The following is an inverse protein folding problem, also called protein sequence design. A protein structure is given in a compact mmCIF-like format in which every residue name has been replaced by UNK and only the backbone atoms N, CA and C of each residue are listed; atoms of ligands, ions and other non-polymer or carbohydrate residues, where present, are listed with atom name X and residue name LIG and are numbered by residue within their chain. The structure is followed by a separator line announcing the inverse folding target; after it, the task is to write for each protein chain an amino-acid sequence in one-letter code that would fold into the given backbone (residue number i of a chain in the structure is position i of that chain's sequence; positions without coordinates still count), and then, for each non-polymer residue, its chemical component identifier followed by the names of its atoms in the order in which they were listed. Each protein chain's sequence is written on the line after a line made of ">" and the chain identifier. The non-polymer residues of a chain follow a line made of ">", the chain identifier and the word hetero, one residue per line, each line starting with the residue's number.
data_IF_920079075717
#
_entry.id   IF_920079075717
#
_cell.length_a   1.000
_cell.length_b   1.000
_cell.length_c   1.000
_cell.angle_alpha   90.00
_cell.angle_beta   90.00
_cell.angle_gamma   90.00
#
_symmetry.space_group_name_H-M   'P 1'
#
loop_
_entity.id
_entity.type
_entity.pdbx_description
1 polymer ?
#
# COMPACT_ATOMS: atom_id res chain seq x y z
N UNK A 1 -11.99 25.85 -5.73
CA UNK A 1 -12.28 25.27 -4.75
C UNK A 1 -11.05 23.45 -5.70
N UNK A 2 -9.62 23.64 -5.39
CA UNK A 2 -9.71 22.20 -6.27
C UNK A 2 -9.95 20.45 -6.34
N UNK A 3 -9.84 20.83 -7.68
CA UNK A 3 -10.77 19.15 -7.46
C UNK A 3 -9.87 18.60 -6.81
N UNK A 4 -10.38 17.57 -6.08
CA UNK A 4 -9.88 15.95 -5.11
C UNK A 4 -9.59 15.28 -6.20
N UNK A 5 -8.15 14.83 -6.32
CA UNK A 5 -7.81 13.53 -7.15
C UNK A 5 -8.06 12.29 -6.05
N UNK A 6 -8.48 11.54 -7.00
CA UNK A 6 -8.68 10.25 -6.20
C UNK A 6 -7.47 9.67 -6.33
N UNK A 7 -7.44 8.30 -5.16
CA UNK A 7 -6.21 8.27 -4.86
C UNK A 7 -5.87 6.25 -5.17
N UNK A 8 -5.13 5.76 -5.58
CA UNK A 8 -5.02 4.50 -5.51
C UNK A 8 -3.54 3.94 -5.14
N UNK A 9 -4.55 2.99 -3.64
CA UNK A 9 -3.40 2.56 -2.41
C UNK A 9 -3.06 1.44 -2.86
N UNK A 10 -2.16 0.46 -2.29
CA UNK A 10 -2.12 -1.08 -1.84
C UNK A 10 -1.39 -0.64 -0.53
N UNK A 11 -2.37 -2.14 -0.01
CA UNK A 11 -1.99 -2.41 1.46
C UNK A 11 -0.66 -3.84 1.07
N UNK A 12 -0.08 -3.83 1.50
CA UNK A 12 0.76 -5.01 1.25
C UNK A 12 1.36 -5.79 2.84
N UNK A 13 1.41 -6.94 2.90
CA UNK A 13 1.82 -7.71 4.16
C UNK A 13 1.48 -9.69 4.23
N UNK A 14 2.40 -9.92 5.19
CA UNK A 14 1.97 -11.35 5.20
C UNK A 14 0.35 -11.72 5.61
N UNK A 15 -0.15 -13.12 5.52
CA UNK A 15 -1.43 -13.37 6.68
C UNK A 15 -1.52 -13.22 8.18
N UNK A 16 -2.19 -12.49 8.83
CA UNK A 16 -2.36 -12.19 10.10
C UNK A 16 -1.40 -11.02 11.00
N UNK A 17 -0.83 -10.27 9.73
CA UNK A 17 0.14 -8.91 10.34
C UNK A 17 -0.32 -7.51 10.40
N UNK A 18 -2.06 -7.82 10.31
CA UNK A 18 -2.90 -6.58 10.97
C UNK A 18 -3.48 -6.07 9.87
N UNK A 19 -3.59 -6.28 8.80
CA UNK A 19 -3.71 -5.35 7.59
C UNK A 19 -4.78 -5.22 7.39
N UNK A 20 -6.15 -6.36 7.91
CA UNK A 20 -7.72 -5.82 7.75
C UNK A 20 -8.02 -4.84 9.15
N UNK A 21 -7.32 -5.16 9.75
CA UNK A 21 -7.91 -4.01 11.29
C UNK A 21 -7.21 -2.81 11.45
N UNK A 22 -6.18 -2.78 10.52
CA UNK A 22 -5.69 -1.28 10.27
C UNK A 22 -6.51 -0.96 9.36
N UNK A 23 -6.78 -1.07 8.05
CA UNK A 23 -8.05 -0.94 7.18
C UNK A 23 -9.26 -0.82 7.47
N UNK A 24 -9.71 -1.60 8.38
CA UNK A 24 -11.04 -0.98 8.87
C UNK A 24 -10.97 0.18 10.07
N UNK A 25 -10.24 0.59 10.61
CA UNK A 25 -9.55 1.77 11.23
C UNK A 25 -9.87 3.09 10.52
N UNK A 26 -9.12 2.72 8.86
CA UNK A 26 -9.09 3.69 8.11
C UNK A 26 -10.66 4.13 7.52
N UNK A 27 -11.21 2.69 7.30
CA UNK A 27 -12.58 3.36 6.61
C UNK A 27 -13.41 3.81 7.31
N UNK A 28 -13.45 3.62 8.80
CA UNK A 28 -14.37 4.16 9.61
C UNK A 28 -13.95 5.57 9.66
N UNK A 29 -12.94 5.93 9.58
CA UNK A 29 -12.19 7.42 9.79
C UNK A 29 -12.59 8.29 7.87
N UNK A 30 -12.97 7.45 6.98
CA UNK A 30 -12.73 7.89 5.59
C UNK A 30 -14.36 8.01 5.59
N UNK A 31 -15.69 7.25 6.44
CA UNK A 31 -16.66 7.14 6.50
C UNK A 31 -16.91 8.49 7.45
N UNK A 32 -16.16 9.07 8.64
CA UNK A 32 -16.39 9.94 9.52
C UNK A 32 -15.90 11.22 9.01
N UNK A 33 -14.88 11.40 7.95
CA UNK A 33 -14.14 12.32 7.72
C UNK A 33 -13.29 13.44 9.13
N UNK A 34 -12.76 14.61 8.52
CA UNK A 34 -12.58 15.50 9.39
C UNK A 34 -13.15 16.91 8.92
N UNK A 35 -14.10 17.11 9.45
CA UNK A 35 -14.31 18.67 9.21
C UNK A 35 -13.15 19.90 9.89
N UNK A 36 -12.77 19.42 10.57
CA UNK A 36 -11.52 20.48 11.70
C UNK A 36 -10.52 20.57 10.24
N UNK A 37 -10.34 19.43 9.14
CA UNK A 37 -9.00 19.68 8.50
C UNK A 37 -10.00 19.51 6.88
N UNK A 38 -11.09 20.45 7.18
CA UNK A 38 -11.59 20.16 5.51
C UNK A 38 -11.54 18.71 4.85
N UNK A 39 -11.74 17.48 5.57
CA UNK A 39 -11.83 16.26 4.96
C UNK A 39 -13.35 15.59 5.30
N UNK A 40 -14.18 15.98 3.67
CA UNK A 40 -15.31 15.59 3.87
C UNK A 40 -15.63 14.38 3.99
N UNK A 41 -16.84 13.49 4.76
CA UNK A 41 -17.17 12.16 5.07
C UNK A 41 -17.38 12.02 3.68
N UNK A 42 -17.15 10.38 3.27
CA UNK A 42 -17.46 9.54 1.91
C UNK A 42 -17.82 8.36 2.43
N UNK A 43 -18.48 7.92 1.51
CA UNK A 43 -18.87 6.33 1.78
C UNK A 43 -17.84 5.11 1.31
N UNK A 44 -17.97 4.15 1.93
CA UNK A 44 -16.68 3.07 1.74
C UNK A 44 -17.77 1.75 1.26
N UNK A 45 -17.24 1.00 0.06
CA UNK A 45 -17.75 -0.58 -0.37
C UNK A 45 -16.12 -1.43 -0.22
N UNK A 46 -16.67 -2.33 0.13
CA UNK A 46 -15.48 -3.63 0.41
C UNK A 46 -16.41 -4.54 -0.21
N UNK A 47 -15.28 -4.85 -0.72
CA UNK A 47 -15.20 -6.55 -1.23
C UNK A 47 -14.64 -6.94 -0.63
N UNK A 48 -15.34 -8.30 0.40
CA UNK A 48 -14.80 -9.11 1.20
C UNK A 48 -14.81 -10.43 1.13
N UNK A 49 -14.09 -11.02 0.55
CA UNK A 49 -14.09 -12.01 -0.12
C UNK A 49 -13.92 -13.36 0.94
N UNK A 50 -13.04 -12.88 2.28
CA UNK A 50 -12.44 -14.13 3.36
C UNK A 50 -13.31 -13.55 4.31
N UNK A 51 -14.74 -12.90 4.20
CA UNK A 51 -15.61 -12.60 5.41
C UNK A 51 -15.00 -12.17 6.93
N UNK A 52 -14.16 -11.49 6.63
CA UNK A 52 -13.20 -10.62 7.55
C UNK A 52 -13.69 -8.91 7.93
N UNK A 53 -14.92 -8.72 7.76
CA UNK A 53 -15.27 -7.05 7.72
C UNK A 53 -16.83 -7.49 8.46
N UNK A 54 -16.53 -7.98 8.91
CA UNK A 54 -18.08 -8.79 9.90
C UNK A 54 -19.12 -7.49 10.36
N UNK A 55 -18.17 -6.19 10.96
CA UNK A 55 -18.71 -5.19 11.08
C UNK A 55 -19.43 -4.23 10.10
N UNK A 56 -18.75 -4.22 9.25
CA UNK A 56 -20.23 -3.48 8.33
C UNK A 56 -21.17 -4.06 8.22
N UNK A 57 -22.24 -3.61 7.44
CA UNK A 57 -23.17 -4.36 6.74
C UNK A 57 -22.93 -4.70 5.64
N UNK A 58 -23.64 -6.32 5.12
CA UNK A 58 -23.81 -6.34 3.81
C UNK A 58 -24.66 -5.71 3.23
N UNK A 59 -24.44 -5.35 1.70
CA UNK A 59 -25.15 -4.86 0.31
C UNK A 59 -24.99 -5.73 -0.34
N UNK A 60 -26.42 -5.56 -0.94
CA UNK A 60 -26.77 -7.00 -2.41
C UNK A 60 -26.26 -6.13 -3.42
N UNK A 61 -25.65 -6.88 -4.22
CA UNK A 61 -25.28 -6.58 -5.83
C UNK A 61 -26.09 -5.92 -6.58
N UNK A 62 -27.48 -6.19 -6.56
CA UNK A 62 -28.51 -4.92 -7.07
C UNK A 62 -28.12 -3.68 -6.46
N UNK A 63 -27.94 -3.35 -5.42
CA UNK A 63 -28.10 -2.35 -4.47
C UNK A 63 -26.79 -1.27 -4.92
N UNK A 64 -25.53 -2.13 -5.90
CA UNK A 64 -24.94 -1.21 -5.79
C UNK A 64 -25.29 0.36 -6.07
N UNK A 65 -25.28 0.76 -7.37
CA UNK A 65 -25.80 1.84 -7.29
C UNK A 65 -26.79 2.85 -6.78
N UNK A 66 -27.72 2.43 -6.34
CA UNK A 66 -28.76 3.21 -4.92
C UNK A 66 -27.30 3.12 -4.06
N UNK A 67 -26.87 2.48 -4.01
CA UNK A 67 -25.81 2.50 -2.44
C UNK A 67 -25.13 3.87 -2.85
N UNK A 68 -24.54 4.46 -4.06
CA UNK A 68 -23.67 4.97 -4.94
C UNK A 68 -24.57 6.83 -4.52
N UNK A 69 -25.60 6.70 -4.74
CA UNK A 69 -26.71 7.49 -4.56
C UNK A 69 -26.93 8.19 -3.55
N UNK A 70 -27.14 7.06 -2.49
CA UNK A 70 -28.22 7.27 -1.18
C UNK A 70 -27.12 8.65 -0.37
N UNK A 71 -27.84 8.98 0.30
CA UNK A 71 -27.42 10.75 0.93
C UNK A 71 -26.78 9.96 2.44
N UNK A 72 -26.92 8.77 2.59
CA UNK A 72 -26.56 8.25 4.13
C UNK A 72 -25.05 8.41 3.84
N UNK A 73 -24.02 8.74 4.59
CA UNK A 73 -22.79 8.22 4.02
C UNK A 73 -22.67 6.52 5.16
N UNK A 74 -22.01 5.88 4.71
CA UNK A 74 -21.31 4.48 5.85
C UNK A 74 -20.95 4.04 4.80
N UNK A 75 -19.95 2.97 5.59
CA UNK A 75 -19.26 1.78 4.86
C UNK A 75 -20.50 0.69 5.07
N UNK A 76 -20.26 0.05 3.59
CA UNK A 76 -21.11 -1.66 3.34
C UNK A 76 -20.00 -2.59 3.19
N UNK A 77 -20.08 -4.37 2.88
CA UNK A 77 -19.47 -4.79 2.53
C UNK A 77 -20.50 -5.95 1.27
N UNK A 78 -19.76 -5.99 0.39
CA UNK A 78 -20.24 -7.36 -0.24
C UNK A 78 -19.83 -8.60 -0.37
N UNK A 79 -20.22 -9.45 0.05
CA UNK A 79 -19.39 -11.19 -0.12
C UNK A 79 -19.83 -11.27 -1.42
N UNK A 80 -19.15 -12.40 -1.26
CA UNK A 80 -18.94 -13.15 -2.85
C UNK A 80 -20.02 -14.23 -2.65
N UNK A 81 -21.10 -14.43 -2.38
CA UNK A 81 -22.10 -15.34 -2.38
C UNK A 81 -23.35 -14.97 -3.11
N UNK A 82 -23.88 -16.13 -3.55
CA UNK A 82 -25.07 -15.77 -4.08
C UNK A 82 -26.51 -15.43 -3.00
N UNK A 83 -27.79 -15.75 -3.41
CA UNK A 83 -28.36 -15.49 -2.64
C UNK A 83 -28.87 -16.94 -1.39
N UNK A 84 -28.11 -18.06 -2.43
CA UNK A 84 -28.93 -19.22 -1.50
C UNK A 84 -27.67 -19.42 -0.39
N UNK A 85 -26.68 -18.64 0.03
CA UNK A 85 -25.30 -19.06 0.40
C UNK A 85 -24.07 -19.53 0.13
N UNK A 86 -24.19 -20.20 -1.10
CA UNK A 86 -23.26 -21.03 -1.78
C UNK A 86 -22.51 -19.94 -2.42
N UNK A 87 -21.32 -19.98 -1.97
CA UNK A 87 -20.04 -19.46 -2.54
C UNK A 87 -19.73 -18.73 -4.12
N UNK A 88 -19.47 -17.71 -4.22
CA UNK A 88 -19.27 -17.89 -5.99
C UNK A 88 -17.83 -18.61 -6.49
N UNK A 89 -17.92 -18.57 -7.72
CA UNK A 89 -16.65 -19.11 -8.42
C UNK A 89 -15.54 -18.03 -8.26
N UNK A 90 -14.34 -18.06 -8.61
CA UNK A 90 -13.39 -17.38 -9.00
C UNK A 90 -14.10 -16.11 -10.54
N UNK A 91 -14.24 -16.91 -11.23
CA UNK A 91 -15.02 -16.16 -12.24
C UNK A 91 -15.94 -15.24 -11.75
N UNK A 92 -17.33 -15.65 -10.94
CA UNK A 92 -17.73 -14.95 -10.74
C UNK A 92 -17.94 -13.60 -9.70
N UNK A 93 -16.82 -14.20 -9.15
CA UNK A 93 -16.04 -13.10 -8.50
C UNK A 93 -15.53 -12.10 -8.85
N UNK A 94 -14.45 -12.35 -10.37
CA UNK A 94 -14.31 -11.26 -11.38
C UNK A 94 -15.44 -10.89 -11.30
N UNK A 95 -16.46 -10.97 -12.02
CA UNK A 95 -17.47 -10.90 -12.87
C UNK A 95 -18.53 -9.61 -11.85
N UNK A 96 -18.60 -9.82 -10.54
CA UNK A 96 -18.90 -8.89 -9.21
C UNK A 96 -17.98 -7.58 -9.32
N UNK A 97 -16.54 -7.70 -9.36
CA UNK A 97 -15.76 -7.00 -9.43
C UNK A 97 -16.04 -5.68 -10.51
N UNK A 98 -15.62 -6.59 -11.79
CA UNK A 98 -16.44 -5.98 -13.12
C UNK A 98 -17.67 -4.84 -12.66
N UNK A 99 -18.63 -5.57 -11.84
CA UNK A 99 -19.72 -4.92 -12.13
C UNK A 99 -19.09 -3.73 -10.49
N UNK A 100 -19.08 -4.04 -9.38
CA UNK A 100 -18.56 -2.90 -8.50
C UNK A 100 -17.75 -1.98 -9.46
N UNK A 101 -16.69 -2.11 -10.48
CA UNK A 101 -16.08 -1.38 -10.60
C UNK A 101 -16.92 -0.44 -11.42
N UNK A 102 -17.87 -0.87 -12.28
CA UNK A 102 -18.91 -0.10 -13.59
C UNK A 102 -19.86 0.62 -12.45
N UNK A 103 -20.28 0.22 -11.61
CA UNK A 103 -21.28 1.03 -10.75
C UNK A 103 -21.49 1.52 -10.01
N UNK A 104 -20.08 1.52 -8.98
CA UNK A 104 -19.89 2.22 -7.43
C UNK A 104 -19.24 3.28 -8.13
N UNK A 105 -19.63 4.44 -7.52
CA UNK A 105 -18.99 5.45 -7.55
C UNK A 105 -18.88 6.83 -6.26
N UNK A 106 -18.08 7.80 -6.37
CA UNK A 106 -18.03 8.41 -5.49
C UNK A 106 -17.37 8.06 -3.62
N UNK A 107 -16.69 7.75 -3.55
CA UNK A 107 -16.22 6.95 -2.47
C UNK A 107 -14.51 6.43 -2.56
N UNK A 108 -14.72 5.21 -1.42
CA UNK A 108 -13.76 4.51 -0.89
C UNK A 108 -13.94 2.80 -1.69
N UNK A 109 -13.17 2.54 -2.33
CA UNK A 109 -13.53 1.07 -3.11
C UNK A 109 -11.98 -0.31 -2.26
N UNK A 110 -12.37 -0.77 -1.59
CA UNK A 110 -11.66 -2.24 -0.94
C UNK A 110 -11.54 -3.15 -1.48
N UNK A 111 -10.70 -3.73 -2.21
CA UNK A 111 -10.24 -4.92 -2.45
C UNK A 111 -9.58 -5.45 -1.93
N UNK A 112 -10.56 -6.45 -1.36
CA UNK A 112 -9.78 -7.61 -0.49
C UNK A 112 -8.97 -8.81 -1.38
N UNK A 113 -7.69 -8.91 -0.75
CA UNK A 113 -7.08 -10.34 -0.91
C UNK A 113 -7.27 -10.81 -2.72
N UNK A 114 -7.29 -9.46 -3.98
CA UNK A 114 -6.85 -9.62 -4.92
C UNK A 114 -6.26 -10.65 -5.63
N UNK A 115 -5.21 -11.17 -5.26
CA UNK A 115 -4.58 -12.29 -5.32
C UNK A 115 -5.05 -13.62 -5.54
N UNK A 116 -6.06 -13.98 -4.95
CA UNK A 116 -6.93 -14.97 -4.67
C UNK A 116 -7.80 -15.95 -5.59
N UNK A 117 -8.25 -14.38 -6.30
CA UNK A 117 -9.26 -14.46 -7.65
C UNK A 117 -9.03 -14.08 -8.93
N UNK A 118 -7.90 -13.45 -9.00
CA UNK A 118 -7.23 -13.21 -9.90
C UNK A 118 -5.64 -13.84 -10.07
N UNK A 119 -5.67 -14.57 -11.15
CA UNK A 119 -4.56 -15.32 -11.75
C UNK A 119 -3.31 -14.41 -12.08
N UNK A 120 -2.09 -14.51 -11.51
CA UNK A 120 -1.16 -13.91 -12.06
C UNK A 120 -0.92 -12.96 -12.48
N UNK A 121 -1.68 -13.23 -13.82
CA UNK A 121 -1.84 -12.12 -14.31
C UNK A 121 -3.52 -11.58 -14.50
N UNK A 122 -3.16 -10.07 -14.17
CA UNK A 122 -4.65 -9.21 -13.77
C UNK A 122 -5.42 -9.32 -15.60
N UNK A 123 -6.96 -9.81 -15.61
CA UNK A 123 -7.00 -9.19 -16.75
C UNK A 123 -6.81 -8.14 -17.56
N UNK A 124 -5.98 -7.13 -18.78
CA UNK A 124 -5.62 -5.92 -18.95
C UNK A 124 -7.21 -5.13 -18.54
N UNK A 125 -7.87 -5.50 -18.79
CA UNK A 125 -9.28 -4.78 -18.85
C UNK A 125 -9.84 -4.44 -17.07
N UNK A 126 -9.32 -5.49 -16.43
CA UNK A 126 -9.78 -4.91 -14.85
C UNK A 126 -8.50 -4.00 -14.11
N UNK A 127 -7.00 -4.33 -15.08
CA UNK A 127 -6.29 -3.26 -14.45
C UNK A 127 -6.63 -2.21 -15.33
N UNK A 128 -6.82 -1.82 -16.33
CA UNK A 128 -7.30 -0.74 -16.92
C UNK A 128 -8.28 0.06 -15.63
N UNK A 129 -9.74 -0.67 -15.91
CA UNK A 129 -10.73 -0.67 -15.11
C UNK A 129 -10.53 0.00 -13.80
N UNK A 130 -9.16 -0.43 -12.98
CA UNK A 130 -8.71 0.10 -11.59
C UNK A 130 -8.04 1.02 -11.97
N UNK A 131 -6.81 1.40 -12.26
CA UNK A 131 -6.70 2.09 -13.03
C UNK A 131 -7.11 3.60 -13.48
N UNK A 132 -8.71 3.63 -13.64
CA UNK A 132 -8.98 4.33 -14.37
C UNK A 132 -10.25 5.42 -12.98
N UNK A 133 -9.78 5.18 -11.79
CA UNK A 133 -10.49 4.87 -11.14
C UNK A 133 -11.24 6.72 -11.17
N UNK A 134 -10.18 7.83 -11.27
CA UNK A 134 -9.94 9.13 -11.53
C UNK A 134 -11.12 9.84 -11.99
N UNK A 135 -11.88 9.14 -12.75
CA UNK A 135 -13.14 9.40 -13.54
C UNK A 135 -14.36 8.74 -13.42
N UNK A 136 -14.17 8.05 -11.71
CA UNK A 136 -15.51 7.96 -11.03
C UNK A 136 -15.68 8.37 -9.65
N UNK A 137 -14.39 9.46 -9.67
CA UNK A 137 -13.97 9.76 -7.98
C UNK A 137 -14.29 9.03 -6.83
N UNK A 138 -13.48 7.66 -7.46
CA UNK A 138 -12.79 6.38 -6.33
C UNK A 138 -11.59 6.40 -6.19
N UNK A 139 -11.70 6.49 -4.70
CA UNK A 139 -10.60 5.95 -4.45
C UNK A 139 -10.30 4.47 -4.19
N UNK A 140 -9.22 3.99 -4.56
CA UNK A 140 -9.33 2.64 -4.89
C UNK A 140 -7.91 1.77 -3.35
N UNK A 141 -7.93 1.09 -2.95
CA UNK A 141 -6.96 0.22 -1.56
C UNK A 141 -7.18 -1.43 -2.32
N UNK A 142 -6.30 -1.61 -2.81
CA UNK A 142 -6.03 -3.15 -2.70
C UNK A 142 -5.46 -3.92 -1.83
N UNK A 143 -5.63 -5.09 -1.33
CA UNK A 143 -4.46 -6.09 -0.83
C UNK A 143 -4.11 -7.34 -1.15
N UNK A 144 -2.88 -7.09 -0.93
CA UNK A 144 -2.08 -8.13 -1.10
C UNK A 144 -1.27 -8.78 0.10
N UNK A 145 -1.45 -10.13 -0.29
CA UNK A 145 0.14 -10.90 0.07
C UNK A 145 1.61 -10.56 0.61
N UNK A 146 1.68 -10.57 -1.00
CA UNK A 146 2.68 -10.13 -1.78
C UNK A 146 3.30 -9.01 -2.56
N UNK A 147 4.07 -7.90 -2.03
CA UNK A 147 4.98 -7.21 -3.03
C UNK A 147 5.24 -7.66 -4.27
N UNK A 148 5.48 -8.31 -4.23
CA UNK A 148 5.94 -9.18 -5.76
C UNK A 148 4.82 -9.29 -6.65
N UNK A 149 3.69 -9.60 -6.56
CA UNK A 149 2.75 -9.74 -6.72
C UNK A 149 1.58 -9.00 -7.45
N UNK A 150 2.37 -7.35 -7.21
CA UNK A 150 1.50 -5.80 -7.77
C UNK A 150 2.34 -6.17 -9.07
N UNK A 151 1.20 -5.90 -10.22
CA UNK A 151 1.36 -6.06 -11.43
C UNK A 151 2.31 -4.39 -11.68
N UNK A 152 2.77 -4.26 -12.93
CA UNK A 152 4.21 -3.52 -13.56
C UNK A 152 2.80 -2.16 -13.60
N UNK A 153 1.60 -2.57 -14.14
CA UNK A 153 1.01 -1.34 -14.17
C UNK A 153 0.09 -0.79 -13.00
N UNK A 154 0.27 -1.56 -11.81
CA UNK A 154 -0.42 -0.90 -10.74
C UNK A 154 0.27 -0.05 -10.04
N UNK A 155 1.63 -0.06 -10.35
CA UNK A 155 2.66 -0.29 -9.43
C UNK A 155 2.95 1.68 -10.12
N UNK A 156 2.44 1.77 -11.46
CA UNK A 156 2.70 2.81 -12.46
C UNK A 156 1.68 3.97 -12.11
N UNK A 157 0.66 3.44 -11.70
CA UNK A 157 -0.61 4.13 -11.07
C UNK A 157 -0.22 4.07 -9.49
N UNK A 158 0.25 3.86 -8.44
CA UNK A 158 -0.10 3.83 -7.48
C UNK A 158 0.90 5.09 -6.65
N UNK A 159 -0.43 5.62 -6.08
CA UNK A 159 0.09 6.85 -5.33
C UNK A 159 0.32 6.48 -3.87
N UNK A 160 0.19 5.48 -3.29
CA UNK A 160 0.52 5.16 -2.20
C UNK A 160 0.80 3.63 -1.28
N UNK A 161 1.69 3.24 -1.17
CA UNK A 161 1.86 1.97 -0.65
C UNK A 161 1.91 2.04 0.99
N UNK A 162 0.70 1.02 1.45
CA UNK A 162 1.06 0.90 2.64
C UNK A 162 1.66 -0.81 3.37
N UNK A 163 2.45 -0.79 3.84
CA UNK A 163 3.40 -1.85 4.23
C UNK A 163 3.60 -2.51 5.31
N UNK A 164 3.08 -3.44 6.13
CA UNK A 164 3.29 -4.51 7.25
C UNK A 164 4.37 -5.32 6.77
N UNK A 165 4.73 -6.72 7.82
CA UNK A 165 5.29 -7.25 8.09
C UNK A 165 5.01 -8.07 6.64
N UNK A 166 6.46 -8.51 5.73
CA UNK A 166 6.56 -8.91 4.41
C UNK A 166 7.43 -9.95 4.96
N UNK A 167 6.83 -11.49 4.00
CA UNK A 167 8.27 -12.26 3.75
C UNK A 167 9.00 -12.13 2.35
N UNK A 168 8.28 -11.47 1.36
CA UNK A 168 9.08 -12.12 0.44
C UNK A 168 10.59 -11.39 -0.06
N UNK A 169 11.45 -11.35 -0.34
CA UNK A 169 12.86 -10.86 -1.14
C UNK A 169 12.53 -9.78 -1.71
N UNK A 170 12.09 -8.95 -1.62
CA UNK A 170 11.99 -7.30 -2.45
C UNK A 170 13.01 -7.15 -3.59
N UNK A 171 14.09 -7.67 -3.10
CA UNK A 171 15.21 -7.52 -4.12
C UNK A 171 14.96 -8.46 -5.64
N UNK A 172 14.34 -9.86 -4.91
CA UNK A 172 13.98 -10.38 -6.35
C UNK A 172 13.07 -10.38 -7.15
N UNK A 173 12.33 -9.22 -7.15
CA UNK A 173 11.50 -8.40 -7.53
C UNK A 173 11.83 -7.43 -8.12
N UNK A 174 13.18 -6.66 -7.96
CA UNK A 174 13.57 -5.37 -8.30
C UNK A 174 13.46 -4.92 -9.42
N UNK A 175 12.63 -5.75 -10.53
CA UNK A 175 12.18 -5.44 -12.22
C UNK A 175 11.01 -4.62 -12.50
N UNK A 176 10.00 -4.90 -11.14
CA UNK A 176 8.91 -4.23 -11.04
C UNK A 176 8.83 -3.14 -10.57
N UNK A 177 9.84 -2.80 -10.04
CA UNK A 177 9.91 -1.50 -8.89
C UNK A 177 11.55 -0.86 -9.03
N UNK A 178 11.87 -1.10 -10.23
CA UNK A 178 13.67 -0.75 -10.01
C UNK A 178 14.43 0.56 -9.44
N UNK A 179 13.19 1.73 -9.74
CA UNK A 179 13.31 2.94 -9.49
C UNK A 179 13.32 3.27 -7.67
N UNK A 180 12.60 2.68 -7.44
CA UNK A 180 12.22 2.59 -5.82
C UNK A 180 12.62 1.56 -4.79
N UNK A 181 13.46 0.53 -5.47
CA UNK A 181 14.24 -0.67 -4.81
C UNK A 181 14.93 -0.46 -3.87
N UNK A 182 15.33 0.94 -2.81
CA UNK A 182 16.27 1.18 -2.30
C UNK A 182 15.18 1.93 -1.08
N UNK A 183 14.26 2.56 -1.68
CA UNK A 183 13.52 3.14 -0.30
C UNK A 183 12.75 1.89 -0.04
N UNK A 184 12.22 0.71 -0.63
CA UNK A 184 11.17 -0.20 -0.44
C UNK A 184 12.16 -1.49 0.77
N UNK A 185 13.61 -1.30 0.10
CA UNK A 185 14.48 -2.36 1.05
C UNK A 185 14.63 -1.33 2.68
N UNK A 186 14.42 -0.36 2.50
CA UNK A 186 14.47 0.39 3.98
C UNK A 186 13.53 0.20 4.62
N UNK A 187 11.66 0.43 3.89
CA UNK A 187 10.33 -0.17 4.74
C UNK A 187 10.85 -1.36 4.98
N UNK A 188 10.83 -2.49 4.31
CA UNK A 188 11.21 -3.73 4.42
C UNK A 188 12.19 -3.81 5.51
N UNK A 189 12.91 -3.08 5.80
CA UNK A 189 14.19 -3.50 6.89
C UNK A 189 13.66 -3.02 8.10
N UNK A 190 12.37 -1.89 7.90
CA UNK A 190 11.72 -1.41 9.44
C UNK A 190 10.71 -2.13 9.58
N UNK A 191 9.90 -2.35 8.65
CA UNK A 191 8.44 -3.25 9.30
C UNK A 191 8.84 -4.71 9.64
N UNK A 192 10.04 -5.13 9.20
CA UNK A 192 10.53 -6.12 9.62
C UNK A 192 11.05 -6.13 10.97
N UNK A 193 11.66 -5.59 11.32
CA UNK A 193 12.65 -5.79 12.18
C UNK A 193 11.65 -5.14 13.67
N UNK A 194 10.48 -4.17 13.80
CA UNK A 194 10.06 -3.84 14.63
C UNK A 194 8.66 -4.90 14.94
N UNK A 195 8.50 -5.83 13.83
CA UNK A 195 7.32 -7.18 13.94
C UNK A 195 8.01 -8.26 14.50
N UNK A 196 9.65 -7.89 14.59
CA UNK A 196 10.44 -8.97 15.49
C UNK A 196 10.71 -8.39 16.82
N UNK A 197 10.62 -7.32 16.88
CA UNK A 197 10.72 -6.65 18.16
C UNK A 197 9.62 -6.55 18.94
N UNK A 198 8.27 -7.00 18.81
CA UNK A 198 6.73 -7.34 19.23
C UNK A 198 5.37 -6.48 18.54
N UNK A 199 5.83 -5.76 17.92
CA UNK A 199 4.93 -4.85 17.05
C UNK A 199 4.21 -5.60 16.06
N UNK A 200 3.72 -6.21 16.27
CA UNK A 200 2.91 -7.69 15.34
C UNK A 200 1.90 -6.61 14.62
N UNK A 201 1.63 -5.52 14.57
CA UNK A 201 0.33 -4.52 13.48
C UNK A 201 1.44 -3.50 13.37
N UNK A 202 2.60 -3.58 13.09
CA UNK A 202 3.61 -2.48 12.65
C UNK A 202 3.18 -2.44 11.07
N UNK A 203 3.07 -1.04 10.72
CA UNK A 203 3.23 -0.45 9.35
C UNK A 203 3.25 0.54 9.37
N UNK A 204 3.94 1.08 7.98
CA UNK A 204 4.60 2.36 7.42
C UNK A 204 3.76 2.60 6.02
N UNK A 205 3.34 4.18 5.95
CA UNK A 205 3.18 4.50 5.11
C UNK A 205 4.27 5.14 4.23
N UNK A 206 4.29 5.09 2.77
CA UNK A 206 5.19 5.41 1.68
C UNK A 206 4.04 6.46 0.87
N UNK A 207 4.27 7.24 0.19
CA UNK A 207 3.83 7.75 -0.63
C UNK A 207 4.54 8.18 -1.59
N UNK A 208 4.18 7.25 -2.53
CA UNK A 208 4.79 7.08 -3.90
C UNK A 208 4.65 8.15 -5.32
N UNK A 209 4.24 8.77 -4.84
CA UNK A 209 4.50 10.43 -5.61
C UNK A 209 5.43 11.10 -5.56
N UNK A 210 5.57 11.50 -3.97
CA UNK A 210 7.01 11.95 -2.99
C UNK A 210 8.02 11.00 -2.88
N UNK A 211 8.21 10.00 -3.31
CA UNK A 211 8.82 8.43 -2.55
C UNK A 211 9.43 9.34 -0.87
N UNK A 212 8.38 9.00 -0.21
CA UNK A 212 8.68 9.73 1.08
C UNK A 212 8.02 8.81 1.91
N UNK A 213 8.77 8.04 3.10
CA UNK A 213 8.41 7.12 4.08
C UNK A 213 7.83 7.91 5.55
N UNK A 214 6.21 7.68 5.80
CA UNK A 214 5.59 8.39 6.66
C UNK A 214 5.68 7.55 7.73
N UNK A 215 7.09 7.95 8.66
CA UNK A 215 7.52 7.14 9.88
C UNK A 215 7.06 7.86 11.36
N UNK A 216 6.35 7.28 11.91
CA UNK A 216 5.80 7.89 13.58
C UNK A 216 7.03 8.58 14.24
N UNK A 217 8.12 7.58 13.92
CA UNK A 217 9.39 7.57 15.16
C UNK A 217 10.51 7.80 14.42
N UNK A 218 11.13 8.88 13.74
CA UNK A 218 11.88 9.10 12.91
C UNK A 218 13.14 8.61 13.59
N UNK A 219 13.48 8.83 14.66
CA UNK A 219 14.51 8.51 15.52
C UNK A 219 15.28 7.10 15.34
N UNK A 220 14.09 5.92 15.76
CA UNK A 220 13.76 4.73 15.64
C UNK A 220 13.94 4.20 14.43
N UNK A 221 13.62 5.00 13.22
CA UNK A 221 13.41 4.66 12.22
C UNK A 221 14.97 4.79 11.42
N UNK A 222 15.63 5.78 11.93
CA UNK A 222 17.53 5.99 11.99
C UNK A 222 18.40 5.26 11.86
N UNK A 223 18.08 4.07 13.10
CA UNK A 223 18.77 3.71 14.05
C UNK A 223 18.88 2.04 13.05
N UNK A 224 17.60 1.84 12.30
CA UNK A 224 17.29 0.98 11.68
C UNK A 224 18.35 0.57 10.69
N UNK A 225 17.77 1.83 9.64
CA UNK A 225 18.68 2.49 8.52
C UNK A 225 20.17 2.21 8.60
N UNK A 226 20.85 2.90 9.93
CA UNK A 226 22.34 2.69 10.52
C UNK A 226 22.33 1.37 10.34
N UNK A 227 21.25 0.58 11.10
CA UNK A 227 21.86 -1.42 10.90
C UNK A 227 21.83 -1.75 9.44
N UNK A 228 20.68 -1.41 8.95
CA UNK A 228 20.86 -2.15 7.72
C UNK A 228 22.05 -1.86 6.73
N UNK A 229 22.79 -0.29 6.79
CA UNK A 229 23.44 0.12 6.08
C UNK A 229 24.92 -0.66 6.71
N UNK A 230 24.98 -0.91 7.90
CA UNK A 230 26.28 -1.74 8.50
C UNK A 230 26.41 -3.21 7.67
N UNK A 231 24.85 -3.47 7.71
CA UNK A 231 24.52 -5.59 7.42
C UNK A 231 24.87 -4.85 5.84
N UNK A 232 24.60 -4.63 5.19
CA UNK A 232 24.69 -4.15 3.48
C UNK A 232 26.59 -3.25 3.56
N UNK A 233 26.95 -2.95 4.14
CA UNK A 233 28.10 -2.55 4.62
C UNK A 233 29.25 -2.20 2.78
N UNK A 234 29.31 -3.21 2.47
CA UNK A 234 30.12 -3.54 1.46
C UNK A 234 29.37 -2.32 0.37
N UNK A 235 28.30 -2.61 -0.17
CA UNK A 235 27.43 -2.16 -1.08
C UNK A 235 27.72 -0.57 -0.67
N UNK A 236 27.48 -0.44 0.43
CA UNK A 236 26.58 0.96 0.25
C UNK A 236 28.08 2.08 1.05
N UNK A 237 28.64 1.02 2.05
CA UNK A 237 29.52 1.81 2.81
C UNK A 237 31.12 1.77 2.32
N UNK A 238 31.66 1.00 1.92
CA UNK A 238 32.96 0.42 1.50
C UNK A 238 33.18 1.57 0.38
N UNK A 239 32.76 1.56 -0.68
CA UNK A 239 32.32 2.31 -1.79
C UNK A 239 33.18 4.02 -1.33
N UNK A 240 32.50 4.10 -0.01
CA UNK A 240 32.54 5.55 0.51
C UNK A 240 34.33 6.02 0.69
N UNK A 241 34.74 4.70 1.00
CA UNK A 241 36.02 4.87 2.01
C UNK A 241 37.27 4.51 1.30
N UNK A 242 37.14 4.73 -0.37
CA UNK A 242 37.95 4.49 -1.00
C UNK A 242 37.61 5.86 -1.36
N UNK A 243 39.17 6.84 -2.16
CA UNK A 243 39.30 7.48 -2.84
C UNK A 243 38.42 7.87 -4.24
N UNK A 244 38.13 8.79 -4.56
CA UNK A 244 37.39 8.53 -6.36
C UNK A 244 38.54 9.28 -6.52
N UNK A 245 38.99 8.47 -8.03
CA UNK A 245 40.22 8.87 -8.57
C UNK A 245 39.80 9.91 -9.59
N UNK A 246 38.07 9.87 -10.06
CA UNK A 246 37.27 10.93 -10.99
C UNK A 246 37.44 12.60 -10.49
N UNK A 247 37.85 12.67 -8.86
CA UNK A 247 37.20 13.77 -8.15
C UNK A 247 38.79 14.09 -7.48
N UNK A 248 39.30 15.11 -7.99
CA UNK A 248 40.49 15.80 -7.57
C UNK A 248 40.27 16.51 -6.22
N UNK A 249 41.25 15.74 -5.29
CA UNK A 249 41.30 15.66 -3.86
C UNK A 249 40.63 15.19 -3.01
N UNK A 250 39.54 14.27 -3.65
CA UNK A 250 38.99 13.21 -3.16
C UNK A 250 39.75 12.58 -1.56
N UNK A 251 38.85 12.77 -0.39
CA UNK A 251 39.87 12.07 0.36
C UNK A 251 38.98 11.20 1.14
N UNK A 252 39.16 9.83 0.97
CA UNK A 252 38.42 8.46 1.46
C UNK A 252 38.24 8.82 2.98
N UNK A 253 36.78 8.14 2.90
CA UNK A 253 35.87 8.69 4.32
C UNK A 253 36.60 7.76 5.45
N UNK A 254 36.02 7.45 6.66
CA UNK A 254 36.14 6.60 7.58
C UNK A 254 34.93 5.86 7.71
N UNK A 255 34.86 4.69 7.89
CA UNK A 255 33.90 3.41 7.76
C UNK A 255 32.84 4.43 8.57
N UNK A 256 32.86 4.80 10.17
CA UNK A 256 32.15 5.83 10.94
C UNK A 256 31.17 7.05 9.91
N UNK A 257 32.62 7.87 9.24
CA UNK A 257 32.16 8.98 8.56
C UNK A 257 30.99 8.82 6.88
N UNK A 258 31.48 7.82 6.92
CA UNK A 258 30.82 6.67 5.54
C UNK A 258 29.22 6.79 6.14
N UNK A 259 29.04 6.16 7.69
CA UNK A 259 27.81 5.29 7.74
C UNK A 259 26.62 6.75 8.23
N UNK A 260 27.59 8.28 9.08
CA UNK A 260 26.72 9.11 9.23
C UNK A 260 26.66 9.92 7.76
N UNK A 261 27.20 9.94 6.78
CA UNK A 261 27.01 10.96 5.75
C UNK A 261 26.02 10.41 5.08
N UNK A 262 25.89 8.55 5.01
CA UNK A 262 24.68 8.03 4.05
C UNK A 262 23.55 7.96 4.73
N UNK A 263 23.77 7.78 6.25
CA UNK A 263 22.38 8.15 7.12
C UNK A 263 21.43 8.75 6.62
N UNK A 264 22.55 10.32 6.99
CA UNK A 264 21.86 11.57 6.64
C UNK A 264 21.09 11.77 5.37
N UNK A 265 21.83 11.61 4.26
CA UNK A 265 21.48 11.41 2.58
C UNK A 265 19.89 10.73 2.70
N UNK A 266 20.10 9.25 3.26
CA UNK A 266 18.62 8.25 3.11
C UNK A 266 17.88 9.24 4.01
N UNK A 267 18.02 9.75 5.35
CA UNK A 267 17.21 10.01 6.11
C UNK A 267 16.34 11.36 5.56
N UNK A 268 16.94 12.22 4.51
CA UNK A 268 16.47 13.67 4.12
C UNK A 268 15.74 12.87 2.48
N UNK A 269 16.60 11.97 2.13
CA UNK A 269 15.55 11.74 0.96
C UNK A 269 14.65 11.30 0.78
N UNK A 270 14.21 10.11 1.64
CA UNK A 270 12.84 9.34 2.28
C UNK A 270 12.19 9.55 3.80
N UNK A 271 12.84 10.61 4.09
CA UNK A 271 11.76 10.42 5.80
C UNK A 271 10.94 11.96 5.49
N UNK A 272 9.52 11.66 5.21
CA UNK A 272 8.61 13.12 5.22
C UNK A 272 8.64 13.86 6.27
#
# INVERSE_FOLDING_TARGET
>A
MEQREPKLGVAVGRKGCGKTYTTTKMIKQYVLGNPAKGIPARRALILDVNDEFEEFKALKQSDIIRFSMHPKIEARRIRPFHDNGIKMTLREIQELLFKILSDYRGGLLLIEDINRYISDYLPNDLVGAICTNRHQDLDIILHFQSIGRISPKIWQNLNFLRVHKITDDVIKHHNKYEEKLELLLLVEAYVNSEYENGDKRIFVYVDIDDEKILVKDKAKFQKIVEKYLITNRKKFLVPMTIANPLIKNSKPLSLEGALKIKTEQLMKQYVG
#
